data_IF_304130135874
#
_entry.id   IF_304130135874
#
_cell.length_a   1.000
_cell.length_b   1.000
_cell.length_c   1.000
_cell.angle_alpha   90.00
_cell.angle_beta   90.00
_cell.angle_gamma   90.00
#
_symmetry.space_group_name_H-M   'P 1'
#
loop_
_entity.id
_entity.type
_entity.pdbx_description
1 polymer ?
#
# COMPACT_ATOMS: atom_id res chain seq x y z
N UNK A 1 11.41 26.81 5.89
CA UNK A 1 10.66 25.76 5.91
C UNK A 1 10.23 24.71 4.41
N UNK A 2 11.66 23.92 4.58
CA UNK A 2 11.95 22.82 3.97
C UNK A 2 11.53 21.69 4.16
N UNK A 3 10.67 20.99 4.91
CA UNK A 3 10.78 19.66 5.66
C UNK A 3 9.69 18.78 4.50
N UNK A 4 8.50 19.36 3.90
CA UNK A 4 7.47 18.64 2.95
C UNK A 4 8.21 18.18 1.47
N UNK A 5 9.59 18.32 1.03
CA UNK A 5 9.93 18.51 -0.34
C UNK A 5 10.40 16.83 -0.03
N UNK A 6 10.70 15.86 0.90
CA UNK A 6 10.85 14.76 1.04
C UNK A 6 9.65 13.78 1.69
N UNK A 7 8.36 14.16 1.31
CA UNK A 7 7.07 13.60 1.68
C UNK A 7 7.29 11.76 1.07
N UNK A 8 8.42 11.22 1.60
CA UNK A 8 9.00 10.03 1.43
C UNK A 8 7.75 8.97 2.34
N UNK A 9 6.22 9.05 2.10
CA UNK A 9 5.67 8.18 2.61
C UNK A 9 4.68 7.75 1.12
N UNK A 10 5.45 7.64 -0.05
CA UNK A 10 4.87 7.11 -1.23
C UNK A 10 5.79 6.18 -1.81
N UNK A 11 6.60 5.24 -0.71
CA UNK A 11 7.48 4.58 -0.89
C UNK A 11 7.42 3.23 -0.67
N UNK A 12 6.37 2.34 0.55
CA UNK A 12 6.68 0.79 0.22
C UNK A 12 6.22 -0.07 -0.98
N UNK A 13 5.35 0.16 -1.61
CA UNK A 13 4.71 -0.78 -2.85
C UNK A 13 5.26 -0.39 -4.11
N UNK A 14 5.08 1.49 -4.09
CA UNK A 14 5.51 1.94 -5.16
C UNK A 14 6.78 1.37 -5.97
N UNK A 15 7.60 1.58 -4.46
CA UNK A 15 8.99 1.55 -4.81
C UNK A 15 9.76 0.23 -4.79
N UNK A 16 8.75 -1.05 -4.31
CA UNK A 16 8.55 -2.67 -4.81
C UNK A 16 8.43 -2.50 -5.98
N UNK A 17 7.27 -1.79 -6.78
CA UNK A 17 7.16 -2.31 -8.29
C UNK A 17 7.74 -1.45 -9.11
N UNK A 18 8.66 -0.30 -8.84
CA UNK A 18 9.95 0.14 -9.40
C UNK A 18 11.08 -0.42 -10.01
N UNK A 19 11.36 -0.87 -8.99
CA UNK A 19 12.83 -1.80 -8.40
C UNK A 19 12.26 -3.24 -9.10
N UNK A 20 11.31 -3.77 -8.88
CA UNK A 20 11.02 -5.14 -9.49
C UNK A 20 11.58 -5.09 -10.84
N UNK A 21 12.13 -6.50 -10.80
CA UNK A 21 12.93 -7.08 -12.28
C UNK A 21 12.14 -7.25 -13.25
N UNK A 22 12.77 -7.01 -14.11
CA UNK A 22 11.68 -6.86 -15.91
C UNK A 22 10.63 -8.28 -15.49
N UNK A 23 11.37 -9.60 -14.78
CA UNK A 23 10.83 -10.95 -14.84
C UNK A 23 9.13 -10.67 -13.95
N UNK A 24 9.52 -9.83 -12.65
CA UNK A 24 8.52 -9.65 -11.85
C UNK A 24 7.54 -8.86 -12.44
N UNK A 25 7.62 -7.87 -13.64
CA UNK A 25 6.85 -7.05 -14.09
C UNK A 25 6.15 -7.66 -15.11
N UNK A 26 6.87 -8.58 -15.43
CA UNK A 26 6.25 -9.68 -16.92
C UNK A 26 5.15 -10.71 -15.88
N UNK A 27 5.66 -11.34 -14.72
CA UNK A 27 4.58 -12.21 -14.26
C UNK A 27 3.76 -11.58 -13.67
N UNK A 28 3.73 -10.52 -13.12
CA UNK A 28 2.16 -9.26 -12.52
C UNK A 28 1.69 -9.04 -14.24
N UNK A 29 2.45 -8.85 -14.85
CA UNK A 29 1.40 -8.50 -16.47
C UNK A 29 1.02 -7.06 -16.06
N UNK A 30 1.99 -5.90 -15.61
CA UNK A 30 1.90 -4.83 -15.20
C UNK A 30 2.13 -4.04 -16.82
N UNK A 31 1.26 -3.07 -16.70
CA UNK A 31 0.77 -2.66 -18.35
C UNK A 31 1.76 -0.82 -17.84
N UNK A 32 2.49 -0.36 -18.73
CA UNK A 32 2.75 0.80 -18.55
C UNK A 32 1.65 1.79 -18.68
N UNK A 33 1.50 3.29 -18.63
CA UNK A 33 -0.02 4.32 -18.46
C UNK A 33 0.73 4.05 -20.36
N UNK A 34 -0.15 4.55 -21.13
CA UNK A 34 0.00 4.53 -22.80
C UNK A 34 0.23 6.17 -23.05
N UNK A 35 1.07 5.88 -24.15
CA UNK A 35 1.84 7.45 -24.45
C UNK A 35 0.73 8.52 -24.59
N UNK A 36 -0.37 8.47 -25.39
CA UNK A 36 -1.63 8.74 -25.25
C UNK A 36 -2.14 9.41 -24.08
N UNK A 37 -2.25 8.88 -23.16
CA UNK A 37 -2.63 9.39 -21.35
C UNK A 37 -1.57 9.77 -20.87
N UNK A 38 -0.38 9.55 -21.28
CA UNK A 38 0.78 10.65 -20.94
C UNK A 38 1.16 11.80 -21.20
N UNK A 39 0.89 11.98 -22.60
CA UNK A 39 0.91 13.56 -23.22
C UNK A 39 -0.47 14.20 -22.40
N UNK A 40 -1.39 13.62 -22.35
CA UNK A 40 -3.05 14.06 -21.94
C UNK A 40 -2.68 14.94 -20.09
N UNK A 41 -2.14 13.71 -19.74
CA UNK A 41 -2.10 14.49 -18.14
C UNK A 41 -0.66 15.21 -17.64
N UNK A 42 -0.07 14.87 -19.16
CA UNK A 42 1.08 16.05 -18.77
C UNK A 42 0.76 17.77 -19.45
N UNK A 43 -0.25 17.36 -20.20
CA UNK A 43 -1.03 18.87 -20.66
C UNK A 43 -1.78 19.22 -19.61
N UNK A 44 -2.67 18.77 -18.17
CA UNK A 44 -3.10 19.52 -17.43
C UNK A 44 -2.57 19.83 -16.11
N UNK A 45 -3.02 21.18 -16.23
CA UNK A 45 -2.72 21.84 -15.23
C UNK A 45 -4.42 21.90 -13.89
N UNK A 46 -3.30 20.98 -12.48
CA UNK A 46 -4.01 20.51 -11.54
C UNK A 46 -4.40 21.58 -10.70
N UNK A 47 -5.09 21.62 -9.99
CA UNK A 47 -5.59 22.18 -8.67
C UNK A 47 -4.78 21.46 -7.44
N UNK A 48 -4.59 23.09 -6.57
CA UNK A 48 -3.57 22.73 -5.78
C UNK A 48 -4.05 21.47 -4.64
N UNK A 49 -5.23 21.79 -3.91
CA UNK A 49 -6.11 20.59 -3.40
C UNK A 49 -6.14 19.52 -3.77
N UNK A 50 -5.64 19.04 -4.74
CA UNK A 50 -5.65 17.34 -5.67
C UNK A 50 -4.38 17.20 -4.78
N UNK A 51 -3.28 17.85 -4.75
CA UNK A 51 -2.15 17.27 -3.99
C UNK A 51 -2.48 16.74 -2.40
N UNK A 52 -3.24 17.25 -1.76
CA UNK A 52 -3.84 17.35 -0.42
C UNK A 52 -5.04 15.65 -0.71
N UNK A 53 -5.70 15.65 -1.39
CA UNK A 53 -6.13 14.58 -1.53
C UNK A 53 -5.13 13.75 -1.82
N UNK A 54 -4.17 13.48 -2.65
CA UNK A 54 -3.31 12.47 -3.03
C UNK A 54 -2.45 12.15 -1.81
N UNK A 55 -1.77 12.88 -0.95
CA UNK A 55 -1.49 12.74 0.27
C UNK A 55 -2.36 12.27 1.05
N UNK A 56 -3.30 12.68 1.57
CA UNK A 56 -4.41 12.10 2.30
C UNK A 56 -4.60 10.18 2.21
N UNK A 57 -4.42 10.22 0.68
CA UNK A 57 -4.55 8.95 0.50
C UNK A 57 -3.36 7.83 0.75
N UNK A 58 -2.59 8.59 0.00
CA UNK A 58 -1.38 7.91 1.01
C UNK A 58 -0.79 7.58 2.66
N UNK A 59 -1.58 8.70 2.89
CA UNK A 59 -1.10 8.42 4.48
C UNK A 59 -2.00 7.70 4.58
N UNK A 60 -3.85 7.70 4.37
CA UNK A 60 -4.38 6.34 4.76
C UNK A 60 -3.72 4.89 5.06
N UNK A 61 -3.54 4.84 3.33
CA UNK A 61 -2.60 3.55 2.85
C UNK A 61 -1.21 3.25 3.85
N UNK A 62 -0.78 4.05 4.10
CA UNK A 62 0.28 3.84 5.54
C UNK A 62 -0.27 3.56 6.45
N UNK A 63 -0.79 4.28 6.77
CA UNK A 63 -1.26 4.33 8.43
C UNK A 63 -1.86 2.49 8.82
N UNK A 64 -3.08 2.02 7.99
CA UNK A 64 -3.49 0.98 7.92
C UNK A 64 -2.45 -0.35 8.71
N UNK A 65 -1.32 -0.54 7.87
CA UNK A 65 -0.61 -0.83 8.56
C UNK A 65 -0.38 -1.01 10.46
N UNK A 66 0.19 -0.07 10.77
CA UNK A 66 0.18 0.73 11.84
C UNK A 66 -1.10 0.68 13.03
N UNK A 67 -2.30 0.83 12.58
CA UNK A 67 -3.67 0.32 13.36
C UNK A 67 -3.36 -1.37 13.51
N UNK A 68 -3.18 -2.31 12.27
CA UNK A 68 -3.06 -3.53 12.76
C UNK A 68 -2.40 -4.23 13.65
N UNK A 69 -0.79 -3.38 13.78
CA UNK A 69 0.15 -3.46 14.35
C UNK A 69 -0.48 -3.33 15.66
N UNK A 70 -0.88 -2.21 16.17
CA UNK A 70 -1.24 -1.35 17.17
C UNK A 70 -2.01 -2.24 17.97
N UNK A 71 -3.63 -2.73 16.93
CA UNK A 71 -4.41 -3.42 17.53
C UNK A 71 -4.21 -5.01 18.14
N UNK A 72 -2.91 -5.56 17.21
CA UNK A 72 -2.39 -6.83 17.62
C UNK A 72 -1.32 -6.91 18.86
N UNK A 73 -0.66 -6.12 18.41
CA UNK A 73 0.74 -6.08 19.15
C UNK A 73 0.23 -5.54 20.93
N UNK A 74 -0.53 -4.92 21.12
CA UNK A 74 -1.19 -3.94 22.51
C UNK A 74 -2.41 -3.86 22.82
N UNK A 75 -2.97 -3.89 22.38
CA UNK A 75 -4.78 -4.11 22.43
C UNK A 75 -5.32 -5.63 22.70
N UNK A 76 -4.49 -6.15 21.62
CA UNK A 76 -5.51 -7.58 21.76
C UNK A 76 -4.99 -8.65 23.17
N UNK A 77 -3.70 -8.18 23.32
CA UNK A 77 -2.63 -8.56 24.74
C UNK A 77 -3.73 -8.32 26.21
N UNK A 78 -3.73 -7.07 26.07
CA UNK A 78 -4.13 -6.28 27.47
C UNK A 78 -5.76 -6.82 27.69
N UNK A 79 -6.53 -6.51 26.62
CA UNK A 79 -8.56 -7.13 26.71
C UNK A 79 -8.06 -9.01 26.99
N UNK A 80 -7.18 -9.11 26.74
CA UNK A 80 -7.04 -11.25 27.14
C UNK A 80 -7.19 -11.44 28.41
N UNK A 81 -8.17 -12.24 28.58
CA UNK A 81 -8.36 -12.59 29.84
C UNK A 81 -7.02 -13.64 30.55
N UNK A 82 -6.80 -13.41 31.51
CA UNK A 82 -5.26 -14.58 32.11
C UNK A 82 -4.10 -14.20 30.59
N UNK A 83 -3.76 -12.95 29.96
CA UNK A 83 -2.91 -13.08 29.39
C UNK A 83 -1.31 -13.36 30.29
N UNK A 84 -1.05 -14.46 29.39
CA UNK A 84 0.39 -14.42 29.86
C UNK A 84 1.92 -14.23 29.05
N UNK A 85 2.80 -12.77 29.97
CA UNK A 85 3.16 -12.20 29.92
C UNK A 85 4.33 -12.38 28.88
N UNK A 86 4.76 -14.10 29.55
CA UNK A 86 5.79 -14.63 28.84
C UNK A 86 5.66 -14.23 27.58
N UNK A 87 4.76 -14.91 27.11
CA UNK A 87 4.59 -15.10 25.20
C UNK A 87 3.69 -13.89 24.88
N UNK A 88 4.36 -12.38 25.40
CA UNK A 88 4.11 -11.18 25.11
C UNK A 88 4.61 -11.33 23.23
N UNK A 89 5.64 -11.51 22.87
CA UNK A 89 6.88 -11.35 21.62
C UNK A 89 5.30 -11.94 21.03
N UNK A 90 5.12 -13.12 20.92
CA UNK A 90 4.20 -13.46 20.15
C UNK A 90 3.48 -12.76 19.37
N UNK A 91 2.81 -11.94 20.26
CA UNK A 91 1.85 -10.51 19.48
C UNK A 91 2.78 -9.77 18.78
N UNK A 92 3.62 -9.33 19.49
CA UNK A 92 4.67 -8.44 18.90
C UNK A 92 4.66 -8.66 16.70
N UNK A 93 5.25 -10.25 17.11
CA UNK A 93 5.72 -11.07 16.05
C UNK A 93 4.48 -11.23 15.03
N UNK A 94 3.39 -11.41 15.31
CA UNK A 94 2.33 -11.50 14.70
C UNK A 94 1.46 -10.54 14.18
N UNK A 95 1.59 -8.89 15.40
CA UNK A 95 1.33 -7.78 14.71
C UNK A 95 2.31 -7.10 13.42
N UNK A 96 3.39 -7.53 13.89
CA UNK A 96 4.25 -7.20 12.64
C UNK A 96 4.28 -7.95 11.15
N UNK A 97 4.16 -9.05 11.03
CA UNK A 97 3.71 -9.97 10.12
C UNK A 97 2.36 -9.35 9.78
N UNK A 98 1.00 -9.11 10.33
CA UNK A 98 0.06 -8.95 9.86
C UNK A 98 0.29 -7.24 9.32
N UNK A 99 0.90 -6.36 9.86
CA UNK A 99 1.13 -5.08 9.47
C UNK A 99 1.55 -5.50 8.14
N UNK A 100 2.36 -6.08 7.27
CA UNK A 100 3.33 -6.52 6.47
C UNK A 100 1.91 -6.45 5.08
N UNK A 101 1.43 -7.55 6.09
CA UNK A 101 0.68 -8.28 4.91
C UNK A 101 -1.01 -7.34 4.80
N UNK A 102 -1.47 -6.68 5.44
CA UNK A 102 -2.42 -5.41 5.58
C UNK A 102 -2.14 -4.65 4.60
N UNK A 103 -0.58 -4.18 4.44
CA UNK A 103 -0.38 -3.14 3.81
C UNK A 103 -0.51 -3.59 2.60
N UNK A 104 -0.33 -4.83 1.73
CA UNK A 104 -0.73 -5.50 0.73
C UNK A 104 -2.54 -5.45 0.26
N UNK A 105 -2.99 -6.16 1.09
CA UNK A 105 -4.69 -6.74 1.06
C UNK A 105 -5.38 -5.41 1.22
N UNK A 106 -5.07 -5.13 2.61
CA UNK A 106 -6.40 -3.74 2.54
C UNK A 106 -5.33 -2.64 1.94
N UNK A 107 -4.51 -2.56 1.77
CA UNK A 107 -3.87 -1.24 1.04
C UNK A 107 -4.60 -1.30 -0.35
N UNK A 108 -4.69 -2.74 -0.95
CA UNK A 108 -5.55 -2.62 -2.24
C UNK A 108 -6.91 -2.62 -1.80
N UNK A 109 -7.42 -2.98 -0.99
CA UNK A 109 -8.90 -2.49 -0.43
C UNK A 109 -9.36 -0.88 -0.82
N UNK A 110 -8.56 -0.24 -0.36
CA UNK A 110 -8.34 1.23 -0.05
C UNK A 110 -8.02 2.11 -1.14
N UNK A 111 -6.69 1.05 -2.09
CA UNK A 111 -6.77 1.88 -3.06
C UNK A 111 -7.56 1.66 -4.06
N UNK A 112 -8.53 0.35 -3.82
CA UNK A 112 -10.09 0.19 -5.29
C UNK A 112 -11.29 1.48 -4.66
N UNK A 113 -11.16 1.48 -3.23
CA UNK A 113 -12.57 2.44 -2.88
C UNK A 113 -11.96 4.37 -2.86
N UNK A 114 -10.99 4.50 -2.82
CA UNK A 114 -10.19 5.49 -3.23
C UNK A 114 -10.69 5.67 -4.59
N UNK A 115 -9.68 4.88 -5.10
CA UNK A 115 -9.85 5.19 -7.07
C UNK A 115 -11.29 4.89 -7.30
N UNK A 116 -11.94 4.03 -7.57
CA UNK A 116 -13.23 3.86 -8.13
C UNK A 116 -14.07 5.13 -8.34
N UNK A 117 -14.34 5.58 -6.76
CA UNK A 117 -15.44 6.90 -6.54
C UNK A 117 -14.82 7.98 -7.20
N UNK A 118 -13.47 8.21 -7.20
CA UNK A 118 -12.56 8.96 -8.17
C UNK A 118 -13.20 9.75 -9.20
N UNK A 119 -13.16 11.37 -9.50
CA UNK A 119 -13.59 11.79 -11.03
C UNK A 119 -12.27 11.27 -11.43
N UNK A 120 -12.51 11.90 -12.97
CA UNK A 120 -11.02 10.97 -13.64
C UNK A 120 -10.60 12.44 -13.46
N UNK A 121 -10.62 13.46 -13.71
CA UNK A 121 -9.77 14.88 -13.09
C UNK A 121 -8.80 14.89 -12.26
N UNK A 122 -9.39 14.03 -10.87
CA UNK A 122 -8.40 13.29 -9.09
C UNK A 122 -8.00 12.06 -10.44
N UNK A 123 -8.11 11.09 -10.73
CA UNK A 123 -7.94 9.85 -11.53
C UNK A 123 -6.57 10.29 -12.70
N UNK A 124 -6.36 11.73 -13.02
CA UNK A 124 -5.24 11.72 -14.23
C UNK A 124 -4.13 12.27 -13.64
N UNK A 125 -4.58 13.21 -12.25
CA UNK A 125 -3.87 13.55 -11.42
C UNK A 125 -2.79 12.83 -10.80
N UNK A 126 -3.84 11.75 -10.16
CA UNK A 126 -2.70 10.75 -9.32
C UNK A 126 -1.63 9.67 -10.40
N UNK A 127 -2.49 9.75 -11.37
CA UNK A 127 -1.26 9.23 -12.82
C UNK A 127 -0.49 9.51 -13.41
N UNK A 128 -0.51 11.27 -13.31
CA UNK A 128 0.48 12.25 -13.42
C UNK A 128 1.44 12.33 -12.24
N UNK A 129 1.02 11.99 -11.05
CA UNK A 129 2.27 11.99 -9.69
C UNK A 129 2.92 10.32 -10.06
N UNK A 130 1.99 9.50 -10.29
CA UNK A 130 3.18 8.19 -10.54
C UNK A 130 3.41 8.53 -11.43
N UNK A 131 3.26 8.69 -12.02
CA UNK A 131 4.57 9.45 -13.69
C UNK A 131 5.60 9.96 -13.90
N UNK A 132 5.27 11.12 -12.50
CA UNK A 132 6.57 11.90 -11.82
C UNK A 132 7.25 11.15 -11.21
N UNK A 133 6.62 10.71 -10.10
CA UNK A 133 7.57 9.43 -9.10
C UNK A 133 8.33 8.19 -9.81
N UNK A 134 8.06 7.66 -10.88
CA UNK A 134 8.66 6.92 -11.82
C UNK A 134 7.94 5.32 -11.88
N UNK A 135 6.92 5.75 -11.37
CA UNK A 135 5.80 4.78 -11.66
C UNK A 135 5.21 4.73 -12.66
N UNK A 136 5.31 4.59 -13.77
CA UNK A 136 4.57 4.41 -15.31
C UNK A 136 3.62 2.78 -15.02
N UNK A 137 2.97 2.80 -14.80
CA UNK A 137 2.26 1.77 -14.35
C UNK A 137 0.63 1.85 -14.14
N UNK A 138 -0.08 1.52 -14.98
CA UNK A 138 -1.66 1.46 -14.65
C UNK A 138 -2.50 1.16 -13.22
N UNK A 139 -2.71 2.13 -12.22
CA UNK A 139 -3.60 1.60 -11.11
C UNK A 139 -4.43 0.83 -10.59
N UNK A 140 -5.31 0.09 -11.78
CA UNK A 140 -6.17 -1.13 -11.84
C UNK A 140 -5.05 -1.84 -11.56
N UNK A 141 -3.73 -2.32 -12.21
CA UNK A 141 -2.75 -3.47 -12.23
C UNK A 141 -1.95 -3.54 -11.50
N UNK A 142 -1.80 -2.21 -10.40
CA UNK A 142 -1.17 -2.01 -9.50
C UNK A 142 -2.30 -2.73 -7.93
N UNK A 143 -3.30 -2.28 -8.33
CA UNK A 143 -3.96 -2.88 -7.50
C UNK A 143 -4.14 -4.64 -7.22
N UNK A 144 -4.62 -5.14 -8.57
CA UNK A 144 -4.36 -6.64 -9.06
C UNK A 144 -2.94 -7.24 -8.05
N UNK A 145 -2.01 -6.10 -8.68
CA UNK A 145 -0.39 -6.81 -7.68
C UNK A 145 -0.23 -6.86 -6.59
N UNK A 146 -0.90 -5.83 -6.11
CA UNK A 146 -0.90 -5.80 -4.36
C UNK A 146 -2.09 -7.03 -3.91
N UNK A 147 -2.92 -7.26 -4.46
CA UNK A 147 -3.65 -8.80 -4.02
C UNK A 147 -2.90 -9.71 -4.22
N UNK A 148 -2.40 -9.91 -4.80
CA UNK A 148 -1.25 -10.93 -5.44
C UNK A 148 -0.56 -11.54 -4.53
N UNK A 149 0.63 -10.46 -4.46
CA UNK A 149 1.12 -10.31 -3.72
C UNK A 149 1.02 -10.58 -1.86
N UNK A 150 -0.22 -9.96 -1.82
CA UNK A 150 -0.72 -10.40 -0.31
C UNK A 150 -1.20 -11.42 -0.02
N UNK A 151 -2.08 -12.12 -1.09
CA UNK A 151 -2.38 -13.38 -1.09
C UNK A 151 -1.05 -14.50 -0.92
N UNK A 152 -0.22 -14.39 -2.02
CA UNK A 152 1.49 -15.15 -1.49
C UNK A 152 1.56 -14.64 -0.38
N UNK A 153 1.83 -13.89 0.17
CA UNK A 153 2.43 -13.32 1.16
C UNK A 153 1.59 -14.30 2.57
N UNK A 154 0.35 -13.89 2.81
CA UNK A 154 -0.36 -15.15 3.47
C UNK A 154 -0.19 -16.38 3.63
N UNK A 155 0.06 -16.88 2.47
CA UNK A 155 0.28 -18.08 2.28
C UNK A 155 1.45 -18.60 2.42
N UNK A 156 2.51 -18.42 2.13
CA UNK A 156 3.66 -18.41 2.64
C UNK A 156 4.15 -18.40 4.22
N UNK A 157 3.40 -17.05 4.82
CA UNK A 157 3.39 -16.93 6.14
C UNK A 157 2.78 -17.40 7.24
N UNK A 158 1.76 -18.66 6.45
CA UNK A 158 0.81 -19.49 7.29
C UNK A 158 1.40 -20.49 8.27
N UNK A 159 2.46 -21.12 8.02
CA UNK A 159 2.89 -22.15 9.16
C UNK A 159 3.47 -21.08 10.07
N UNK A 160 3.95 -20.12 10.46
CA UNK A 160 4.81 -19.07 11.32
C UNK A 160 3.76 -18.27 11.88
N UNK A 161 2.23 -17.75 11.22
CA UNK A 161 1.10 -16.96 11.83
C UNK A 161 0.39 -18.47 12.56
N UNK A 162 0.06 -19.22 12.35
CA UNK A 162 -0.01 -20.75 12.78
C UNK A 162 0.37 -20.78 14.47
N UNK A 163 1.92 -21.16 14.03
CA UNK A 163 2.89 -21.21 15.18
C UNK A 163 2.72 -20.19 16.14
N UNK A 164 3.03 -19.02 15.91
CA UNK A 164 2.32 -17.45 16.66
C UNK A 164 1.10 -17.38 17.30
N UNK A 165 0.21 -18.23 16.60
CA UNK A 165 -1.56 -18.25 17.65
C UNK A 165 -1.42 -19.42 18.50
N UNK A 166 -0.47 -20.57 18.27
CA UNK A 166 -0.56 -21.20 19.46
C UNK A 166 0.61 -20.84 20.83
#
# INVERSE_FOLDING_TARGET
MSFLHYSVIGVLVPELIKKAPAVLKRIFRLRAIDDATKARVAAKEYPRYYKIGYTLWLFCLFSIGFVIFGYIAFYLPVASVNFDYSKYWKYLFLGLINMIGAWFIIGAIFDQIFWWPSSDSFKDYVRYRNIKEGMDVDIPEQIKTLWKIGVGYYILFSPVLYFLLQ
#
